data_IF_631125226373
#
_entry.id   IF_631125226373
#
_cell.length_a   1.000
_cell.length_b   1.000
_cell.length_c   1.000
_cell.angle_alpha   90.00
_cell.angle_beta   90.00
_cell.angle_gamma   90.00
#
_symmetry.space_group_name_H-M   'P 1'
#
loop_
_entity.id
_entity.type
_entity.pdbx_description
1 polymer ?
#
# COMPACT_ATOMS: atom_id res chain seq x y z
N UNK A 1 -2.33 3.50 -8.56
CA UNK A 1 -0.82 2.92 -9.40
C UNK A 1 -1.42 1.52 -8.57
N UNK A 2 -0.81 0.06 -8.84
CA UNK A 2 -2.51 -0.96 -9.16
C UNK A 2 -1.65 -1.39 -7.87
N UNK A 3 -2.31 -1.28 -6.57
CA UNK A 3 -1.74 -1.41 -5.44
C UNK A 3 -3.17 -3.11 -5.74
N UNK A 4 -2.52 -4.13 -5.57
CA UNK A 4 -3.20 -5.65 -5.35
C UNK A 4 -4.05 -5.63 -4.02
N UNK A 5 -5.02 -5.72 -3.80
CA UNK A 5 -5.81 -6.48 -3.06
C UNK A 5 -6.49 -7.68 -2.51
N UNK A 6 -5.75 -8.61 -1.60
CA UNK A 6 -6.41 -10.04 -1.89
C UNK A 6 -6.49 -9.98 -0.26
N UNK A 7 -8.11 -9.85 0.13
CA UNK A 7 -8.66 -10.14 1.19
C UNK A 7 -8.28 -11.91 1.44
N UNK A 8 -7.55 -12.36 2.72
CA UNK A 8 -7.79 -13.71 3.25
C UNK A 8 -8.69 -13.69 4.62
N UNK A 9 -9.12 -14.74 4.96
CA UNK A 9 -9.40 -15.12 6.05
C UNK A 9 -9.33 -14.45 7.44
N UNK A 10 -7.74 -13.88 7.35
CA UNK A 10 -7.13 -13.40 8.47
C UNK A 10 -6.66 -11.45 8.19
N UNK A 11 -6.08 -11.49 7.25
CA UNK A 11 -5.80 -10.09 6.59
C UNK A 11 -5.67 -9.87 5.43
N UNK A 12 -5.68 -8.03 5.34
CA UNK A 12 -5.80 -7.67 3.81
C UNK A 12 -4.44 -7.86 3.61
N UNK A 13 -3.96 -8.44 1.93
CA UNK A 13 -2.90 -8.12 1.91
C UNK A 13 -2.59 -7.14 0.72
N UNK A 14 -2.06 -5.98 0.82
CA UNK A 14 -1.50 -4.89 -0.23
C UNK A 14 -0.36 -4.56 -0.42
N UNK A 15 -0.65 -5.03 -2.17
CA UNK A 15 0.73 -5.52 -2.49
C UNK A 15 1.15 -4.15 -3.16
N UNK A 16 2.29 -3.21 -2.95
CA UNK A 16 2.86 -2.24 -3.75
C UNK A 16 3.95 -2.92 -4.30
N UNK A 17 3.59 -2.22 -5.85
CA UNK A 17 4.27 -2.53 -7.09
C UNK A 17 5.28 -0.91 -7.76
N UNK A 18 6.11 -1.45 -8.34
CA UNK A 18 6.86 -0.68 -8.90
C UNK A 18 7.37 0.59 -8.06
N UNK A 19 7.24 2.06 -7.93
CA UNK A 19 7.97 2.99 -6.89
C UNK A 19 6.81 3.66 -6.02
N UNK A 20 7.17 3.92 -5.31
CA UNK A 20 6.49 4.94 -4.16
C UNK A 20 7.53 5.92 -3.31
N UNK A 21 7.33 7.07 -4.43
CA UNK A 21 8.21 8.40 -4.50
C UNK A 21 7.36 9.99 -4.63
N UNK A 22 7.78 10.81 -4.42
CA UNK A 22 7.32 12.31 -3.48
C UNK A 22 6.23 12.43 -4.99
N UNK A 23 6.22 11.77 -5.94
CA UNK A 23 5.24 11.91 -7.40
C UNK A 23 3.93 11.33 -6.28
N UNK A 24 3.77 10.34 -6.22
CA UNK A 24 2.68 9.05 -5.98
C UNK A 24 2.45 9.06 -4.70
N UNK A 25 3.23 9.34 -3.47
CA UNK A 25 3.53 8.96 -2.00
C UNK A 25 1.78 9.71 -1.46
N UNK A 26 1.21 10.73 -1.39
CA UNK A 26 0.03 11.32 -1.39
C UNK A 26 -1.38 10.35 -1.63
N UNK A 27 -1.09 9.74 -3.30
CA UNK A 27 -2.02 8.77 -3.63
C UNK A 27 -2.06 7.75 -3.08
N UNK A 28 -1.14 6.82 -2.88
CA UNK A 28 -0.62 5.72 -2.27
C UNK A 28 -1.47 5.58 -0.57
N UNK A 29 -1.17 6.88 -0.14
CA UNK A 29 -1.77 6.71 1.31
C UNK A 29 -3.14 7.12 1.16
N UNK A 30 -3.40 7.62 0.56
CA UNK A 30 -5.34 7.76 0.34
C UNK A 30 -6.12 6.31 -0.43
N UNK A 31 -5.13 5.82 -1.00
CA UNK A 31 -5.70 4.50 -1.36
C UNK A 31 -5.69 3.20 -0.13
N UNK A 32 -4.52 3.64 0.78
CA UNK A 32 -4.09 2.68 1.81
C UNK A 32 -4.75 2.78 3.24
N UNK A 33 -5.56 4.81 3.35
CA UNK A 33 -6.04 4.55 4.23
C UNK A 33 -7.91 4.63 3.95
N UNK A 34 -8.26 4.28 2.62
CA UNK A 34 -9.56 4.17 2.01
C UNK A 34 -9.55 2.71 2.85
N UNK A 35 -9.25 1.69 2.52
CA UNK A 35 -8.70 0.40 2.91
C UNK A 35 -8.86 0.27 4.37
N UNK A 36 -8.29 0.70 5.20
CA UNK A 36 -8.25 0.49 6.27
C UNK A 36 -9.76 1.17 6.78
N UNK A 37 -9.95 2.34 6.24
CA UNK A 37 -11.39 2.89 6.57
C UNK A 37 -12.86 1.80 6.31
N UNK A 38 -12.97 1.04 5.32
CA UNK A 38 -13.73 -0.34 4.70
C UNK A 38 -13.77 -1.12 6.07
N UNK A 39 -12.89 -1.56 7.00
CA UNK A 39 -12.99 -1.77 8.21
C UNK A 39 -11.52 -3.08 8.49
N UNK A 40 -10.73 -2.97 7.46
CA UNK A 40 -9.63 -3.66 7.32
C UNK A 40 -8.57 -3.22 8.77
N UNK A 41 -8.21 -4.57 9.60
CA UNK A 41 -8.08 -4.01 10.90
C UNK A 41 -6.42 -4.93 10.89
N UNK A 42 -6.29 -6.01 9.97
CA UNK A 42 -5.37 -7.16 10.27
C UNK A 42 -4.91 -6.35 8.35
N UNK A 43 -3.52 -6.37 8.17
CA UNK A 43 -2.60 -5.57 6.77
C UNK A 43 -1.79 -5.69 6.80
N UNK A 44 -0.97 -6.79 6.05
CA UNK A 44 -0.12 -7.17 4.97
C UNK A 44 0.45 -6.18 3.83
N UNK A 45 1.27 -5.17 4.53
CA UNK A 45 1.93 -4.85 3.19
C UNK A 45 3.33 -5.85 2.32
N UNK A 46 2.61 -5.84 1.10
CA UNK A 46 3.52 -6.59 0.15
C UNK A 46 4.20 -6.06 -0.67
N UNK A 47 5.93 -5.77 -0.02
CA UNK A 47 7.16 -4.99 -0.71
C UNK A 47 7.83 -5.49 -1.83
N UNK A 48 7.35 -6.67 -2.50
CA UNK A 48 8.55 -7.68 -2.66
C UNK A 48 8.56 -7.42 -4.26
N UNK A 49 7.45 -6.89 -4.89
CA UNK A 49 7.37 -6.12 -5.98
C UNK A 49 7.58 -4.86 -6.39
N UNK A 50 8.24 -4.10 -5.32
CA UNK A 50 8.70 -2.41 -4.88
C UNK A 50 10.41 -2.31 -5.98
N UNK A 51 9.97 -1.69 -6.52
CA UNK A 51 11.76 -1.52 -7.55
C UNK A 51 12.12 -0.24 -6.69
N UNK A 52 11.40 0.32 -5.85
CA UNK A 52 12.28 1.76 -5.26
C UNK A 52 11.34 2.30 -4.31
N UNK A 53 11.96 2.69 -3.60
CA UNK A 53 11.11 3.87 -1.83
C UNK A 53 11.73 5.25 -1.97
N UNK A 54 11.16 6.08 -1.85
CA UNK A 54 11.82 7.50 -1.37
C UNK A 54 11.50 7.70 -0.22
N UNK A 55 12.07 9.06 0.58
CA UNK A 55 11.93 9.33 1.68
C UNK A 55 10.61 9.66 1.88
N UNK A 56 9.81 9.72 0.86
CA UNK A 56 8.65 10.62 0.98
C UNK A 56 7.61 9.64 1.16
N UNK A 57 8.26 7.91 0.05
CA UNK A 57 7.23 6.63 0.57
C UNK A 57 6.94 6.33 1.73
N UNK A 58 8.12 6.10 2.63
CA UNK A 58 8.42 5.73 4.01
C UNK A 58 7.97 6.40 4.87
N UNK A 59 6.88 7.58 4.74
CA UNK A 59 6.03 8.35 5.51
C UNK A 59 4.81 7.93 5.40
N UNK A 60 4.61 7.25 4.14
CA UNK A 60 3.08 6.47 3.69
C UNK A 60 3.02 5.17 5.02
#
# INVERSE_FOLDING_TARGET
MPIAIEPTGKAHIITLKGQVNSSNAATVEAELLHILQTGATNVLLGMTDLSDISGAGLRV
#
